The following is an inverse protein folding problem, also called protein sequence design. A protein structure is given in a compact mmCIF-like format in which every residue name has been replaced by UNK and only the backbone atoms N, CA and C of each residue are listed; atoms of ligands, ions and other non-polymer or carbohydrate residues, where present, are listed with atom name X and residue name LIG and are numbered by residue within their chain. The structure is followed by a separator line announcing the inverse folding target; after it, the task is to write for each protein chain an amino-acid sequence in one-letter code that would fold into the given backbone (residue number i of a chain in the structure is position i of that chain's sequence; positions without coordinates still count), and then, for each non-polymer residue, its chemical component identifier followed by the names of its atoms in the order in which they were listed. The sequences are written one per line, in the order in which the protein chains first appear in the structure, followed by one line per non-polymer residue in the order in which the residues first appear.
data_IF_536273360414
#
_entry.id   IF_536273360414
#
_cell.length_a   1.000
_cell.length_b   1.000
_cell.length_c   1.000
_cell.angle_alpha   90.00
_cell.angle_beta   90.00
_cell.angle_gamma   90.00
#
_symmetry.space_group_name_H-M   'P 1'
#
loop_
_entity.id
_entity.type
_entity.pdbx_description
1 polymer ?
#
# COMPACT_ATOMS: atom_id res chain seq x y z
N UNK A 1 -21.85 13.21 -25.75
CA UNK A 1 -21.96 12.62 -24.47
C UNK A 1 -20.67 13.46 -23.43
N UNK A 2 -21.19 14.54 -22.77
CA UNK A 2 -19.76 15.16 -21.86
C UNK A 2 -19.37 14.68 -21.49
N UNK A 3 -17.74 14.31 -21.29
CA UNK A 3 -17.25 13.55 -20.05
C UNK A 3 -16.64 14.77 -19.37
N UNK A 4 -17.83 15.31 -18.46
CA UNK A 4 -16.97 16.30 -17.02
C UNK A 4 -15.75 16.33 -16.83
N UNK A 5 -15.30 17.14 -16.98
CA UNK A 5 -13.80 17.67 -16.69
C UNK A 5 -13.55 17.80 -15.39
N UNK A 6 -12.45 16.27 -14.98
CA UNK A 6 -12.66 15.91 -13.76
C UNK A 6 -11.51 16.86 -13.15
N UNK A 7 -11.15 17.29 -12.25
CA UNK A 7 -10.42 18.26 -11.95
C UNK A 7 -9.28 17.56 -11.84
N UNK A 8 -7.52 18.26 -12.76
CA UNK A 8 -6.34 17.39 -12.44
C UNK A 8 -5.91 18.50 -10.75
N UNK A 9 -4.57 18.00 -10.32
CA UNK A 9 -4.13 18.19 -9.59
C UNK A 9 -2.40 19.79 -9.43
N UNK A 10 -2.33 18.95 -11.06
CA UNK A 10 -1.64 19.92 -11.71
C UNK A 10 -1.67 19.85 -13.23
N UNK A 11 -1.04 20.43 -14.05
CA UNK A 11 -0.82 20.65 -15.93
C UNK A 11 -0.47 19.08 -16.03
N UNK A 12 0.54 18.82 -15.52
CA UNK A 12 1.44 17.56 -15.61
C UNK A 12 0.63 15.88 -15.46
N UNK A 13 -0.71 15.97 -14.59
CA UNK A 13 -1.44 14.98 -14.27
C UNK A 13 -2.36 14.73 -15.87
N UNK A 14 -2.85 15.53 -16.23
CA UNK A 14 -3.62 15.80 -17.35
C UNK A 14 -2.59 15.10 -19.07
N UNK A 15 -0.93 15.12 -18.73
CA UNK A 15 -0.32 15.09 -19.64
C UNK A 15 -0.08 13.39 -19.60
N UNK A 16 0.02 12.93 -18.13
CA UNK A 16 0.14 11.43 -17.22
C UNK A 16 -1.17 10.72 -17.85
N UNK A 17 -2.42 11.48 -18.55
CA UNK A 17 -3.35 10.26 -18.40
C UNK A 17 -4.27 10.44 -17.37
N UNK A 18 -3.93 10.76 -15.78
CA UNK A 18 -4.54 11.01 -14.74
C UNK A 18 -6.02 11.37 -14.62
N UNK A 19 -6.60 10.48 -13.86
CA UNK A 19 -7.69 11.39 -13.68
C UNK A 19 -8.29 11.16 -12.22
N UNK A 20 -9.17 11.93 -11.52
CA UNK A 20 -9.81 11.92 -10.04
C UNK A 20 -11.25 12.05 -9.89
N UNK A 21 -11.86 11.02 -9.38
CA UNK A 21 -13.01 11.30 -8.41
C UNK A 21 -13.40 12.76 -8.04
N UNK A 22 -14.83 12.71 -7.27
CA UNK A 22 -15.24 13.73 -7.06
C UNK A 22 -14.86 14.30 -5.75
N UNK A 23 -14.14 13.03 -5.15
CA UNK A 23 -13.91 12.94 -3.87
C UNK A 23 -11.47 13.28 -3.96
N UNK A 24 -11.50 13.69 -4.99
CA UNK A 24 -9.63 13.72 -5.37
C UNK A 24 -9.15 12.35 -5.28
N UNK A 25 -9.88 11.70 -5.78
CA UNK A 25 -9.21 9.95 -5.18
C UNK A 25 -8.81 9.70 -6.34
N UNK A 26 -7.63 8.86 -7.14
CA UNK A 26 -6.93 8.65 -8.56
C UNK A 26 -8.20 7.74 -9.14
N UNK A 27 -8.51 8.11 -9.76
CA UNK A 27 -9.06 6.56 -10.91
C UNK A 27 -8.28 5.47 -11.07
N UNK A 28 -8.23 4.32 -11.84
CA UNK A 28 -7.71 3.57 -12.46
C UNK A 28 -6.46 3.99 -13.42
N UNK A 29 -5.46 3.27 -12.69
CA UNK A 29 -4.37 4.23 -14.07
C UNK A 29 -3.16 3.13 -13.74
N UNK A 30 -2.82 2.59 -15.12
CA UNK A 30 -2.24 1.45 -15.36
C UNK A 30 -0.69 1.63 -14.78
N UNK A 31 -0.18 2.31 -14.85
CA UNK A 31 1.25 2.74 -14.00
C UNK A 31 1.24 2.58 -12.63
N UNK A 32 0.05 3.16 -11.59
CA UNK A 32 -0.17 3.25 -10.09
C UNK A 32 -0.64 2.30 -9.61
N UNK A 33 -1.22 1.53 -10.91
CA UNK A 33 -2.46 0.31 -10.18
C UNK A 33 -2.02 -0.94 -10.65
N UNK A 34 -0.77 -1.41 -10.56
CA UNK A 34 -0.63 -2.30 -11.09
C UNK A 34 -1.49 -4.23 -10.62
N UNK A 35 -1.52 -3.76 -9.59
CA UNK A 35 -2.82 -5.28 -8.89
C UNK A 35 -3.68 -4.49 -8.69
N UNK A 36 -4.54 -4.16 -9.75
CA UNK A 36 -5.84 -4.28 -10.21
C UNK A 36 -6.46 -5.53 -10.87
N UNK A 37 -7.43 -5.23 -9.96
CA UNK A 37 -7.89 -7.16 -10.29
C UNK A 37 -7.53 -8.15 -10.01
N UNK A 38 -6.74 -7.71 -9.35
CA UNK A 38 -5.51 -8.92 -8.60
C UNK A 38 -6.32 -9.24 -7.30
N UNK A 39 -6.52 -10.94 -6.90
CA UNK A 39 -6.88 -10.89 -5.56
C UNK A 39 -5.70 -10.59 -4.27
N UNK A 40 -6.45 -9.62 -3.16
CA UNK A 40 -5.20 -9.64 -1.94
C UNK A 40 -4.86 -11.27 -1.53
N UNK A 41 -2.96 -11.24 -1.77
CA UNK A 41 -2.19 -11.63 -0.56
C UNK A 41 -2.87 -11.44 0.75
N UNK A 42 -1.76 -12.52 1.54
CA UNK A 42 -1.99 -12.59 2.94
C UNK A 42 -1.45 -11.27 3.81
N UNK A 43 -0.07 -11.16 2.54
CA UNK A 43 0.64 -9.84 3.01
C UNK A 43 0.33 -8.29 2.58
N UNK A 44 -0.44 -8.50 1.46
CA UNK A 44 -1.52 -7.08 1.41
C UNK A 44 -2.01 -7.16 2.28
N UNK A 45 -3.02 -7.53 2.92
CA UNK A 45 -3.96 -7.90 3.79
C UNK A 45 -3.68 -7.54 5.42
N UNK A 46 -2.06 -7.80 5.96
CA UNK A 46 -1.31 -7.98 6.77
C UNK A 46 -1.15 -5.99 6.96
N UNK A 47 -0.75 -5.84 5.43
CA UNK A 47 0.23 -4.51 5.49
C UNK A 47 -1.24 -3.26 5.37
N UNK A 48 -2.41 -3.57 4.78
CA UNK A 48 -3.15 -3.19 4.86
C UNK A 48 -3.97 -2.77 6.26
N UNK A 49 -3.92 -4.05 7.20
CA UNK A 49 -4.46 -3.92 8.41
C UNK A 49 -3.57 -3.22 8.93
N UNK A 50 -2.23 -3.55 9.51
CA UNK A 50 -1.38 -2.85 10.09
C UNK A 50 -1.44 -1.52 10.24
N UNK A 51 -1.54 -0.45 8.50
CA UNK A 51 -1.25 0.74 8.67
C UNK A 51 -2.20 1.59 8.00
N UNK A 52 -3.46 0.90 8.11
CA UNK A 52 -4.75 1.89 7.32
C UNK A 52 -5.04 2.35 9.03
N UNK A 53 -5.34 3.67 8.72
CA UNK A 53 -5.47 4.63 9.54
C UNK A 53 -4.22 5.49 10.62
N UNK A 54 -3.02 4.77 10.22
CA UNK A 54 -1.91 5.37 10.34
C UNK A 54 -1.42 6.11 9.04
N UNK A 55 -1.31 5.86 8.29
CA UNK A 55 -0.98 6.31 6.58
C UNK A 55 -2.23 6.73 5.90
N UNK A 56 -1.38 8.20 5.47
CA UNK A 56 -2.76 8.28 4.26
C UNK A 56 -3.08 6.98 3.31
N UNK A 57 -4.45 6.89 3.38
CA UNK A 57 -5.12 6.13 2.06
C UNK A 57 -4.32 5.55 0.73
N UNK A 58 -3.95 7.03 0.22
CA UNK A 58 -3.20 7.35 -1.43
C UNK A 58 -1.95 6.51 -1.05
N UNK A 59 -1.56 6.91 0.32
CA UNK A 59 0.33 6.11 0.41
C UNK A 59 0.03 4.56 0.59
N UNK A 60 -1.38 4.12 0.97
CA UNK A 60 -1.28 2.74 0.92
C UNK A 60 -1.80 2.23 0.22
N UNK A 61 -2.88 2.97 -1.10
CA UNK A 61 -2.98 2.26 -2.04
C UNK A 61 -1.82 2.20 -3.06
N UNK A 62 -1.06 3.01 -3.48
CA UNK A 62 0.24 3.27 -3.88
C UNK A 62 0.92 1.69 -3.73
N UNK A 63 1.16 1.90 -2.52
CA UNK A 63 1.82 0.82 -1.78
C UNK A 63 1.50 -0.77 -2.20
N UNK A 64 0.17 -0.80 -2.55
CA UNK A 64 -0.53 -2.09 -2.71
C UNK A 64 -0.65 -2.14 -4.35
N UNK A 65 -0.70 -1.14 -4.94
CA UNK A 65 -0.44 -1.11 -6.48
C UNK A 65 -2.42 -1.41 -6.40
N UNK A 66 -3.15 -0.33 -5.53
CA UNK A 66 -5.02 -0.57 -5.72
C UNK A 66 -5.18 0.91 -6.16
N UNK A 67 -6.77 1.36 -5.94
CA UNK A 67 -7.12 2.44 -5.88
C UNK A 67 -7.75 2.54 -4.65
N UNK A 68 -7.75 3.87 -4.18
CA UNK A 68 -7.59 4.11 -2.82
C UNK A 68 -9.26 3.51 -2.70
N UNK A 69 -10.36 3.43 -3.38
CA UNK A 69 -11.65 2.86 -3.46
C UNK A 69 -11.24 1.47 -2.69
N UNK A 70 -10.95 0.59 -3.68
CA UNK A 70 -10.33 -0.60 -3.34
C UNK A 70 -9.86 -0.81 -1.86
N UNK A 71 -9.13 -0.53 -1.56
CA UNK A 71 -8.24 -0.38 -0.29
C UNK A 71 -9.10 -0.16 0.76
N UNK A 72 -10.17 0.77 0.28
CA UNK A 72 -10.93 0.69 1.30
C UNK A 72 -12.11 0.13 1.57
N UNK A 73 -12.87 -0.47 0.75
CA UNK A 73 -13.85 -0.95 0.58
C UNK A 73 -13.35 -2.35 1.18
N UNK A 74 -11.92 -3.10 0.82
CA UNK A 74 -11.31 -4.33 1.24
C UNK A 74 -11.50 -3.97 2.98
N UNK A 75 -10.92 -2.98 3.51
CA UNK A 75 -10.84 -2.94 5.37
C UNK A 75 -11.94 -2.80 5.68
N UNK A 76 -12.98 -1.93 5.08
CA UNK A 76 -14.21 -1.94 5.71
C UNK A 76 -14.81 -3.74 5.61
N UNK A 77 -14.81 -4.15 4.74
CA UNK A 77 -15.15 -5.82 4.58
C UNK A 77 -14.50 -6.87 5.97
N UNK A 78 -13.07 -6.58 6.34
CA UNK A 78 -12.01 -7.34 7.07
C UNK A 78 -12.79 -6.70 8.59
N UNK A 79 -13.04 -5.79 8.53
CA UNK A 79 -13.70 -4.71 9.91
C UNK A 79 -14.93 -5.57 10.46
N UNK A 80 -15.51 -5.81 9.28
CA UNK A 80 -17.20 -6.20 9.41
C UNK A 80 -16.97 -8.08 9.96
N UNK A 81 -15.54 -8.50 9.46
CA UNK A 81 -15.54 -9.83 9.40
C UNK A 81 -15.00 -10.08 10.65
N UNK A 82 -13.92 -8.98 11.61
CA UNK A 82 -13.36 -9.19 12.74
C UNK A 82 -11.82 -10.00 12.71
N UNK A 83 -11.57 -9.52 11.09
CA UNK A 83 -10.23 -10.26 11.08
C UNK A 83 -9.09 -8.92 11.15
N UNK A 84 -9.30 -7.38 11.44
CA UNK A 84 -8.49 -6.71 11.26
C UNK A 84 -6.84 -7.22 12.20
N UNK A 85 -7.35 -7.71 13.81
CA UNK A 85 -7.13 -7.69 14.71
C UNK A 85 -5.85 -9.13 14.50
N UNK A 86 -6.24 -10.43 13.32
CA UNK A 86 -6.12 -11.60 13.20
C UNK A 86 -4.85 -11.30 11.52
N UNK A 87 -5.00 -10.01 11.23
CA UNK A 87 -4.05 -9.63 10.63
C UNK A 87 -2.88 -8.96 10.58
N UNK A 88 -3.00 -7.44 12.01
CA UNK A 88 -1.67 -6.96 12.38
C UNK A 88 -1.27 -8.03 13.46
N UNK A 89 -2.16 -9.61 13.63
CA UNK A 89 -0.75 -10.04 14.79
C UNK A 89 -0.18 -11.04 13.86
N UNK A 90 -0.33 -11.00 12.52
CA UNK A 90 0.27 -11.97 11.59
C UNK A 90 1.66 -11.00 11.37
N UNK A 91 1.28 -9.70 10.48
CA UNK A 91 2.40 -9.19 10.50
C UNK A 91 3.44 -8.77 11.56
N UNK A 92 3.03 -8.53 12.73
CA UNK A 92 4.24 -8.32 14.12
C UNK A 92 4.98 -9.38 14.06
N UNK A 93 4.12 -10.58 14.31
CA UNK A 93 4.68 -11.53 14.19
C UNK A 93 5.94 -12.08 12.83
N UNK A 94 5.58 -11.61 12.17
CA UNK A 94 6.92 -11.80 10.78
C UNK A 94 8.41 -10.85 11.40
N UNK A 95 7.86 -9.40 11.91
CA UNK A 95 9.22 -8.61 12.12
C UNK A 95 9.63 -9.12 13.32
N UNK A 96 8.69 -9.35 14.50
CA UNK A 96 9.53 -10.29 15.64
C UNK A 96 10.55 -11.58 15.35
N UNK A 97 10.12 -12.62 14.42
CA UNK A 97 10.82 -13.30 13.62
C UNK A 97 11.99 -13.12 13.01
N UNK A 98 12.07 -11.94 12.06
CA UNK A 98 12.72 -11.07 11.62
C UNK A 98 13.78 -10.67 12.63
N UNK A 99 13.44 -9.83 13.36
CA UNK A 99 14.65 -9.02 14.37
C UNK A 99 15.45 -10.82 15.27
N UNK A 100 13.80 -11.89 15.97
CA UNK A 100 15.25 -12.44 16.03
C UNK A 100 16.32 -13.11 15.31
N UNK A 101 15.51 -13.46 14.13
CA UNK A 101 16.87 -14.39 13.05
C UNK A 101 17.92 -13.37 12.80
N UNK A 102 17.67 -11.61 12.74
CA UNK A 102 19.01 -10.69 12.81
C UNK A 102 19.93 -11.01 13.84
N UNK A 103 19.32 -11.38 15.11
CA UNK A 103 19.73 -11.28 16.58
C UNK A 103 20.68 -12.33 16.50
N UNK A 104 20.31 -13.96 15.84
CA UNK A 104 20.97 -15.20 15.86
C UNK A 104 22.01 -15.42 15.03
N UNK A 105 21.71 -14.20 13.44
CA UNK A 105 22.69 -14.89 12.41
C UNK A 105 23.00 -13.60 12.53
N UNK A 106 24.03 -12.74 13.42
CA UNK A 106 25.12 -11.45 13.02
C UNK A 106 25.57 -11.28 11.67
N UNK A 107 24.80 -10.71 10.54
CA UNK A 107 25.14 -10.46 9.49
C UNK A 107 26.59 -9.82 9.65
N UNK A 108 27.95 -10.37 9.54
CA UNK A 108 29.73 -10.36 9.72
C UNK A 108 29.33 -8.57 8.59
N UNK A 109 29.58 -7.77 9.57
CA UNK A 109 29.79 -6.40 8.75
C UNK A 109 31.08 -6.69 8.40
N UNK A 110 31.43 -6.87 6.93
CA UNK A 110 33.04 -6.90 6.49
C UNK A 110 32.89 -4.92 6.45
N UNK A 111 34.18 -5.01 7.47
CA UNK A 111 34.86 -3.39 7.56
C UNK A 111 34.91 -3.40 6.14
N UNK A 112 34.70 -2.32 5.19
CA UNK A 112 35.23 -1.92 4.05
C UNK A 112 36.04 -0.70 4.87
N UNK A 113 37.57 -1.51 5.21
CA UNK A 113 38.98 -0.22 5.45
C UNK A 113 38.94 0.10 4.33
N UNK A 114 38.81 1.60 4.84
CA UNK A 114 39.35 2.29 3.44
C UNK A 114 40.61 2.29 3.19
N UNK A 115 40.61 1.77 2.34
CA UNK A 115 42.47 2.12 1.51
C UNK A 115 43.03 3.81 1.51
N UNK A 116 43.55 4.52 2.49
CA UNK A 116 44.20 5.15 2.26
C UNK A 116 45.11 5.17 0.67
#
# INVERSE_FOLDING_TARGET
MGVAKLKSYSETDLIDGITYDKHYRMTYHPDFHLNHGIKFSNEDLEYLCMFYGIDKNRTLAFGLGRTESVIRSKYEYLKRKGLIDYYRNRYLRKYEAFDLAETLVPRRREKITALT
#
